data_IF_985022751708
#
_entry.id   IF_985022751708
#
_cell.length_a   1.000
_cell.length_b   1.000
_cell.length_c   1.000
_cell.angle_alpha   90.00
_cell.angle_beta   90.00
_cell.angle_gamma   90.00
#
_symmetry.space_group_name_H-M   'P 1'
#
loop_
_entity.id
_entity.type
_entity.pdbx_description
1 polymer ?
#
# COMPACT_ATOMS: atom_id res chain seq x y z
N UNK A 1 6.11 -0.85 -1.11
CA UNK A 1 4.77 -0.48 -1.40
C UNK A 1 5.33 0.46 -2.27
N UNK A 2 6.20 1.71 -2.68
CA UNK A 2 6.62 2.23 -3.51
C UNK A 2 7.63 1.51 -4.81
N UNK A 3 8.02 0.43 -4.41
CA UNK A 3 9.42 -0.42 -4.98
C UNK A 3 7.91 -1.34 -6.00
N UNK A 4 7.18 -2.09 -4.96
CA UNK A 4 6.32 -3.16 -5.30
C UNK A 4 5.58 -2.39 -6.33
N UNK A 5 4.77 -0.54 -6.57
CA UNK A 5 3.85 -0.66 -7.30
C UNK A 5 4.95 0.31 -8.30
N UNK A 6 6.18 0.00 -8.38
CA UNK A 6 6.80 0.60 -9.65
C UNK A 6 6.89 1.81 -9.53
N UNK A 7 6.96 3.11 -8.68
CA UNK A 7 7.03 4.12 -9.01
C UNK A 7 8.16 4.67 -7.98
N UNK A 8 9.32 4.42 -8.70
CA UNK A 8 10.28 4.66 -8.42
C UNK A 8 10.77 6.70 -8.67
N UNK A 9 9.89 7.32 -8.87
CA UNK A 9 10.02 8.55 -9.20
C UNK A 9 9.09 8.94 -7.82
N UNK A 10 8.82 8.27 -7.13
CA UNK A 10 8.25 8.17 -5.38
C UNK A 10 9.35 8.11 -4.21
N UNK A 11 10.73 7.73 -4.30
CA UNK A 11 11.43 7.22 -3.55
C UNK A 11 12.45 8.76 -3.27
N UNK A 12 12.09 9.85 -3.67
CA UNK A 12 12.57 11.02 -3.13
C UNK A 12 11.70 11.69 -2.37
N UNK A 13 10.51 11.01 -2.10
CA UNK A 13 9.62 11.44 -1.32
C UNK A 13 9.39 11.18 0.09
N UNK A 14 9.25 12.27 0.95
CA UNK A 14 9.17 11.55 2.56
C UNK A 14 7.82 10.59 3.05
N UNK A 15 8.09 10.20 3.92
CA UNK A 15 7.26 9.27 4.27
C UNK A 15 5.78 10.04 4.91
N UNK A 16 6.14 10.71 5.19
CA UNK A 16 4.81 12.06 5.28
C UNK A 16 3.75 12.09 4.21
N UNK A 17 4.95 12.78 3.34
CA UNK A 17 4.48 13.30 2.28
C UNK A 17 3.59 11.98 1.21
N UNK A 18 4.19 10.96 1.78
CA UNK A 18 3.33 9.74 0.77
C UNK A 18 2.52 9.16 1.32
N UNK A 19 2.41 9.54 2.85
CA UNK A 19 1.44 8.79 3.51
C UNK A 19 -0.10 9.85 3.69
N UNK A 20 0.31 11.34 3.34
CA UNK A 20 -0.84 12.10 3.13
C UNK A 20 -1.75 12.12 1.98
N UNK A 21 -0.76 12.03 0.61
CA UNK A 21 -0.90 12.35 -0.79
C UNK A 21 -1.20 11.15 -1.31
N UNK A 22 -0.84 10.11 -1.12
CA UNK A 22 -0.89 8.44 -1.87
C UNK A 22 -1.53 7.54 -1.36
N UNK A 23 -2.30 6.97 -2.01
CA UNK A 23 -3.75 5.69 -1.55
C UNK A 23 -3.32 4.75 -2.65
N UNK A 24 -3.00 3.56 -2.56
CA UNK A 24 -2.81 2.36 -2.91
C UNK A 24 -4.45 1.72 -3.03
N UNK A 25 -5.01 1.25 -4.18
CA UNK A 25 -6.29 0.81 -4.60
C UNK A 25 -6.26 -0.85 -3.58
N UNK A 26 -7.51 -1.17 -3.22
CA UNK A 26 -7.57 -2.24 -2.22
C UNK A 26 -6.87 -3.61 -3.67
N UNK A 27 -7.56 -3.30 -4.92
CA UNK A 27 -7.21 -4.45 -5.61
C UNK A 27 -5.66 -4.69 -6.24
N UNK A 28 -4.47 -4.26 -5.39
CA UNK A 28 -3.27 -4.40 -5.39
C UNK A 28 -3.32 -5.26 -4.99
N UNK A 29 -3.95 -5.96 -3.45
CA UNK A 29 -3.82 -6.41 -2.62
C UNK A 29 -4.23 -8.04 -2.58
N UNK A 30 -3.71 -8.98 -2.29
CA UNK A 30 -4.07 -10.35 -2.45
C UNK A 30 -5.06 -10.50 -1.24
N UNK A 31 -6.07 -11.48 -1.71
CA UNK A 31 -7.51 -11.34 -0.03
C UNK A 31 -6.64 -11.90 1.34
N UNK A 32 -5.63 -12.95 1.09
CA UNK A 32 -5.34 -13.04 2.42
C UNK A 32 -4.16 -11.98 3.07
N UNK A 33 -4.07 -10.63 2.37
CA UNK A 33 -3.20 -9.64 2.87
C UNK A 33 -4.10 -8.79 3.95
N UNK A 34 -5.31 -9.57 3.77
CA UNK A 34 -6.48 -8.41 4.63
C UNK A 34 -6.66 -9.34 6.11
N UNK A 35 -6.74 -8.32 7.39
CA UNK A 35 -7.16 -9.32 8.61
C UNK A 35 -8.55 -9.13 8.89
N UNK A 36 -9.45 -8.84 7.52
CA UNK A 36 -10.84 -9.16 8.10
C UNK A 36 -11.63 -9.50 6.19
N UNK A 37 -12.52 -10.47 6.47
CA UNK A 37 -13.37 -10.66 5.10
C UNK A 37 -13.54 -9.50 3.94
N UNK A 38 -13.95 -8.69 4.83
CA UNK A 38 -14.13 -7.17 3.98
C UNK A 38 -13.46 -6.56 3.20
N UNK A 39 -12.00 -6.89 3.95
CA UNK A 39 -10.91 -6.15 2.89
C UNK A 39 -10.79 -4.47 3.19
N UNK A 40 -10.92 -4.64 4.88
CA UNK A 40 -10.81 -2.91 4.99
C UNK A 40 -9.80 -2.58 5.88
N UNK A 41 -8.92 -3.99 6.45
CA UNK A 41 -7.74 -3.66 7.06
C UNK A 41 -6.72 -4.50 6.47
N UNK A 42 -5.86 -3.83 6.56
CA UNK A 42 -4.64 -4.85 5.82
C UNK A 42 -3.44 -5.07 6.92
N UNK A 43 -2.71 -6.56 6.93
CA UNK A 43 -2.16 -6.91 8.02
C UNK A 43 -0.62 -6.21 7.92
N UNK A 44 -0.01 -6.62 9.01
CA UNK A 44 1.52 -5.52 9.09
C UNK A 44 2.22 -5.75 7.83
N UNK A 45 2.23 -6.96 7.26
CA UNK A 45 3.05 -7.59 6.43
C UNK A 45 2.56 -7.25 4.79
N UNK A 46 1.57 -6.90 4.79
CA UNK A 46 0.56 -7.07 3.32
C UNK A 46 1.51 -5.87 2.59
N UNK A 47 1.75 -6.10 1.10
CA UNK A 47 2.59 -5.76 0.25
C UNK A 47 1.78 -5.40 -1.02
N UNK A 48 1.25 -4.40 -1.85
CA UNK A 48 1.07 -4.21 -2.65
C UNK A 48 1.37 -4.48 -4.31
#
# INVERSE_FOLDING_TARGET
WVSACSRENLFSKTVTQLYNSYRVCKLHFASNMFLNYERTRLQPHAIP
#
